data_IF_595317750704
#
_entry.id   IF_595317750704
#
_cell.length_a   1.000
_cell.length_b   1.000
_cell.length_c   1.000
_cell.angle_alpha   90.00
_cell.angle_beta   90.00
_cell.angle_gamma   90.00
#
_symmetry.space_group_name_H-M   'P 1'
#
loop_
_entity.id
_entity.type
_entity.pdbx_description
1 polymer ?
#
# COMPACT_ATOMS: atom_id res chain seq x y z
N UNK A 1 -73.70 1.97 -30.27
CA UNK A 1 -73.30 3.92 -30.26
C UNK A 1 -72.15 3.48 -29.16
N UNK A 2 -70.81 3.76 -28.81
CA UNK A 2 -69.90 4.52 -29.87
C UNK A 2 -68.55 4.37 -29.13
N UNK A 3 -67.39 3.71 -29.87
CA UNK A 3 -66.34 3.68 -29.77
C UNK A 3 -65.30 4.77 -29.32
N UNK A 4 -63.82 4.79 -28.41
CA UNK A 4 -63.07 5.83 -28.82
C UNK A 4 -62.55 6.56 -27.65
N UNK A 5 -61.06 5.89 -27.16
CA UNK A 5 -59.97 6.81 -26.93
C UNK A 5 -59.38 6.09 -25.88
N UNK A 6 -58.45 4.82 -25.82
CA UNK A 6 -57.32 5.05 -26.34
C UNK A 6 -56.16 6.17 -26.03
N UNK A 7 -55.54 6.10 -25.00
CA UNK A 7 -54.35 6.23 -24.02
C UNK A 7 -53.52 5.22 -24.14
N UNK A 8 -52.13 5.35 -25.14
CA UNK A 8 -51.25 4.66 -25.01
C UNK A 8 -50.24 4.96 -23.54
N UNK A 9 -49.97 4.28 -22.49
CA UNK A 9 -48.61 4.72 -21.75
C UNK A 9 -47.44 4.08 -22.52
N UNK A 10 -46.27 4.54 -23.31
CA UNK A 10 -45.21 3.82 -24.11
C UNK A 10 -44.26 3.66 -22.53
N UNK A 11 -43.44 2.57 -22.00
CA UNK A 11 -42.52 2.71 -21.87
C UNK A 11 -42.10 3.08 -20.59
N UNK A 12 -41.60 2.56 -19.90
CA UNK A 12 -40.47 2.45 -18.75
C UNK A 12 -40.04 1.10 -18.10
N UNK A 13 -38.78 -0.02 -19.13
CA UNK A 13 -37.98 -0.92 -18.61
C UNK A 13 -37.08 -0.04 -17.66
N UNK A 14 -37.30 -0.93 -16.25
CA UNK A 14 -36.51 -0.99 -15.90
C UNK A 14 -35.17 -1.06 -15.95
N UNK A 15 -34.41 -0.38 -16.49
CA UNK A 15 -32.98 -0.35 -16.79
C UNK A 15 -32.41 -1.59 -16.22
N UNK A 16 -31.80 -2.61 -16.37
CA UNK A 16 -30.91 -3.34 -15.54
C UNK A 16 -29.71 -2.10 -15.14
N UNK A 17 -29.91 -2.05 -14.03
CA UNK A 17 -28.50 -1.05 -13.48
C UNK A 17 -27.16 -1.60 -13.88
N UNK A 18 -26.83 -1.40 -14.54
CA UNK A 18 -25.55 -1.55 -14.54
C UNK A 18 -25.13 -1.71 -13.33
N UNK A 19 -24.68 -3.21 -12.85
CA UNK A 19 -23.12 -2.91 -11.80
C UNK A 19 -22.05 -2.40 -11.58
N UNK A 20 -22.14 -0.79 -12.13
CA UNK A 20 -21.16 -0.09 -12.07
C UNK A 20 -20.61 0.68 -11.16
N UNK A 21 -19.67 0.77 -10.82
CA UNK A 21 -18.88 1.79 -9.42
C UNK A 21 -19.52 1.25 -7.81
N UNK A 22 -19.19 -0.05 -7.24
CA UNK A 22 -18.44 0.03 -6.66
C UNK A 22 -16.56 0.11 -6.89
N UNK A 23 -16.00 1.42 -6.88
CA UNK A 23 -16.39 2.72 -6.42
C UNK A 23 -15.06 3.45 -6.18
N UNK A 24 -14.52 3.62 -7.94
CA UNK A 24 -13.30 4.24 -8.15
C UNK A 24 -12.58 5.21 -7.43
N UNK A 25 -13.32 5.72 -6.29
CA UNK A 25 -12.97 6.93 -5.82
C UNK A 25 -12.31 6.07 -4.30
N UNK A 26 -13.23 5.15 -4.00
CA UNK A 26 -12.08 4.04 -2.80
C UNK A 26 -11.32 3.62 -2.98
N UNK A 27 -10.87 2.99 -4.02
CA UNK A 27 -9.77 2.73 -5.22
C UNK A 27 -8.46 3.68 -4.90
N UNK A 28 -8.85 4.65 -5.44
CA UNK A 28 -8.00 5.66 -5.53
C UNK A 28 -7.46 6.01 -3.77
N UNK A 29 -8.22 5.97 -2.86
CA UNK A 29 -8.32 6.69 -1.62
C UNK A 29 -7.79 5.36 -0.97
N UNK A 30 -7.41 4.27 -1.27
CA UNK A 30 -6.85 2.98 -0.50
C UNK A 30 -5.37 3.39 -1.21
N UNK A 31 -5.28 3.75 -2.79
CA UNK A 31 -4.15 3.81 -3.35
C UNK A 31 -3.54 5.09 -2.70
N UNK A 32 -3.81 6.22 -2.16
CA UNK A 32 -3.15 7.04 -1.50
C UNK A 32 -3.26 6.60 -0.18
N UNK A 33 -3.41 6.06 0.44
CA UNK A 33 -3.65 5.39 1.63
C UNK A 33 -1.99 4.36 1.91
N UNK A 34 -2.15 3.42 1.03
CA UNK A 34 -0.57 2.76 0.34
C UNK A 34 0.47 3.57 0.40
N UNK A 35 0.33 4.78 -0.67
CA UNK A 35 1.22 5.92 -1.30
C UNK A 35 2.08 6.87 -0.19
N UNK A 36 1.35 7.40 0.70
CA UNK A 36 1.45 8.39 1.77
C UNK A 36 2.33 8.40 2.84
N UNK A 37 2.71 6.88 2.86
CA UNK A 37 3.56 6.92 4.06
C UNK A 37 4.63 5.50 3.94
N UNK A 38 5.15 5.38 4.70
CA UNK A 38 6.31 4.13 5.12
C UNK A 38 5.12 3.11 5.93
N UNK A 39 5.86 1.85 5.43
CA UNK A 39 5.22 0.40 5.50
C UNK A 39 6.56 -0.29 6.54
N UNK A 40 5.96 -0.49 8.21
CA UNK A 40 7.03 -1.36 8.85
C UNK A 40 6.29 -2.42 9.14
N UNK A 41 7.01 -3.40 9.10
CA UNK A 41 6.65 -4.90 9.38
C UNK A 41 6.66 -4.67 11.05
N UNK A 42 5.12 -5.49 11.85
CA UNK A 42 4.75 -5.74 12.53
C UNK A 42 5.89 -6.45 13.39
N UNK A 43 6.07 -7.73 13.24
CA UNK A 43 7.22 -8.55 13.83
C UNK A 43 8.35 -8.21 14.36
N UNK A 44 9.30 -7.73 13.09
CA UNK A 44 10.12 -6.55 12.60
C UNK A 44 10.76 -5.43 12.95
N UNK A 45 10.41 -4.27 14.57
CA UNK A 45 10.76 -3.02 14.18
C UNK A 45 11.67 -2.32 13.64
N UNK A 46 12.82 -2.89 14.01
CA UNK A 46 14.13 -2.76 13.88
C UNK A 46 14.89 -3.22 12.11
N UNK A 47 14.17 -3.75 11.07
CA UNK A 47 14.98 -3.75 10.01
C UNK A 47 14.61 -3.10 8.49
N UNK A 48 13.64 -2.76 8.70
CA UNK A 48 13.10 -1.69 6.89
C UNK A 48 11.55 -0.90 7.34
N UNK A 49 11.84 0.49 6.36
CA UNK A 49 10.79 0.62 6.28
C UNK A 49 10.36 0.20 4.77
N UNK A 50 9.61 0.28 4.11
CA UNK A 50 9.03 0.28 3.02
C UNK A 50 8.10 1.58 2.56
N UNK A 51 8.45 1.71 1.12
CA UNK A 51 7.15 3.06 0.94
C UNK A 51 7.15 2.71 -0.63
N UNK A 52 5.57 2.83 -0.99
CA UNK A 52 5.02 2.56 -2.19
C UNK A 52 4.90 3.64 -2.95
N UNK A 53 5.44 3.59 -3.97
CA UNK A 53 5.26 5.10 -4.90
C UNK A 53 4.33 5.21 -5.71
N UNK A 54 3.07 6.08 -5.70
CA UNK A 54 2.12 5.81 -7.33
C UNK A 54 2.83 5.61 -8.74
N UNK A 55 3.74 5.39 -8.76
CA UNK A 55 4.53 5.49 -10.02
C UNK A 55 5.30 3.74 -10.06
N UNK A 56 4.23 2.40 -9.51
CA UNK A 56 4.55 0.78 -9.68
C UNK A 56 6.13 0.73 -9.04
N UNK A 57 6.38 2.12 -8.17
CA UNK A 57 8.16 1.58 -7.58
C UNK A 57 8.07 1.72 -5.77
N UNK A 58 8.77 0.64 -5.66
CA UNK A 58 8.71 0.15 -4.23
C UNK A 58 9.96 0.60 -3.85
N UNK A 59 10.20 1.13 -2.38
CA UNK A 59 11.62 1.79 -2.08
C UNK A 59 11.62 0.94 -0.62
N UNK A 60 13.07 0.80 -0.26
CA UNK A 60 13.27 -0.11 0.85
C UNK A 60 14.34 1.17 1.33
N UNK A 61 14.34 0.97 2.90
CA UNK A 61 15.05 1.61 3.70
C UNK A 61 15.29 1.02 5.09
N UNK A 62 16.65 1.03 5.49
CA UNK A 62 17.25 0.70 6.53
C UNK A 62 16.63 1.97 7.76
N UNK A 63 16.18 1.60 9.04
CA UNK A 63 15.69 2.32 9.52
C UNK A 63 16.28 2.50 11.35
N UNK A 64 15.95 3.39 12.18
CA UNK A 64 16.28 3.25 13.49
C UNK A 64 15.09 2.48 14.08
N UNK A 65 15.08 2.28 15.08
CA UNK A 65 13.67 2.08 16.28
C UNK A 65 13.48 3.79 16.02
N UNK A 66 12.48 3.72 16.53
CA UNK A 66 11.58 5.30 16.67
C UNK A 66 12.16 6.02 18.53
N UNK A 67 12.47 7.16 17.95
CA UNK A 67 12.94 7.49 19.01
C UNK A 67 11.75 8.05 20.46
N UNK A 68 12.05 8.80 21.50
CA UNK A 68 11.08 8.71 22.14
C UNK A 68 9.72 10.19 21.76
N UNK A 69 10.13 10.38 21.15
CA UNK A 69 8.85 10.99 20.16
C UNK A 69 8.15 10.06 18.77
N UNK A 70 8.36 9.51 18.99
CA UNK A 70 7.92 8.16 17.62
C UNK A 70 8.62 8.58 16.12
N UNK A 71 9.74 9.16 16.43
CA UNK A 71 10.37 9.71 15.21
C UNK A 71 11.32 8.42 14.84
N UNK A 72 11.66 8.48 13.69
CA UNK A 72 12.46 7.46 12.60
C UNK A 72 13.68 8.58 12.04
N UNK A 73 14.92 7.97 12.22
CA UNK A 73 15.90 8.33 11.02
C UNK A 73 15.80 6.82 10.10
N UNK A 74 16.47 7.26 8.99
CA UNK A 74 16.28 6.16 7.44
C UNK A 74 17.29 6.57 6.34
N UNK A 75 18.31 5.88 5.96
CA UNK A 75 18.76 5.74 4.78
C UNK A 75 18.41 4.81 4.05
N UNK A 76 18.54 5.27 2.61
CA UNK A 76 17.70 4.22 1.86
C UNK A 76 19.08 3.18 1.34
N UNK A 77 18.39 1.88 1.49
CA UNK A 77 18.90 0.69 1.30
C UNK A 77 19.34 0.20 -0.17
N UNK A 78 20.55 0.72 -0.49
CA UNK A 78 21.10 0.20 -1.83
C UNK A 78 21.34 -1.12 -1.92
N UNK A 79 21.55 -2.35 -1.16
CA UNK A 79 21.62 -3.48 -1.22
C UNK A 79 20.72 -4.12 -1.60
N UNK A 80 19.24 -3.62 -1.38
CA UNK A 80 18.28 -3.91 -1.79
C UNK A 80 17.81 -3.49 -3.16
N UNK A 81 17.47 -4.09 -4.13
CA UNK A 81 17.54 -3.17 -5.37
C UNK A 81 15.85 -2.94 -5.82
N UNK A 82 16.02 -1.54 -5.75
CA UNK A 82 14.52 -1.04 -6.09
C UNK A 82 13.90 -1.57 -6.97
N UNK A 83 12.76 -2.00 -6.61
CA UNK A 83 12.20 -2.69 -8.07
C UNK A 83 10.88 -1.60 -8.21
N UNK A 84 11.53 -2.04 -10.21
CA UNK A 84 10.38 -1.00 -10.57
C UNK A 84 9.69 -1.09 -11.75
N UNK A 85 8.96 -2.57 -11.18
CA UNK A 85 7.87 -3.42 -12.07
C UNK A 85 7.06 -3.61 -11.06
N UNK A 86 6.60 -3.34 -10.06
CA UNK A 86 5.58 -3.51 -9.41
C UNK A 86 4.42 -2.53 -9.27
N UNK A 87 3.25 -3.38 -10.17
CA UNK A 87 1.77 -3.14 -10.29
C UNK A 87 1.26 -3.38 -8.95
N UNK A 88 0.37 -2.06 -8.28
CA UNK A 88 -0.60 -2.55 -7.63
C UNK A 88 -1.69 -3.01 -8.05
N UNK A 89 -1.96 -4.39 -8.14
CA UNK A 89 -2.89 -4.80 -8.70
C UNK A 89 -4.68 -4.65 -7.71
N UNK A 90 -5.13 -3.72 -7.60
CA UNK A 90 -6.00 -3.51 -6.33
C UNK A 90 -7.37 -4.26 -7.43
N UNK A 91 -7.69 -3.82 -8.29
CA UNK A 91 -8.90 -4.96 -9.56
C UNK A 91 -8.76 -6.69 -9.31
N UNK A 92 -7.89 -7.00 -8.93
CA UNK A 92 -7.03 -8.63 -8.71
C UNK A 92 -6.83 -8.62 -6.88
N UNK A 93 -7.02 -7.62 -6.11
CA UNK A 93 -6.34 -7.57 -4.75
C UNK A 93 -5.54 -8.84 -4.32
N UNK A 94 -4.21 -7.48 -5.69
CA UNK A 94 -2.69 -8.61 -5.34
C UNK A 94 -1.27 -7.49 -5.58
N UNK A 95 -0.80 -7.72 -4.45
CA UNK A 95 0.48 -6.99 -4.40
C UNK A 95 1.83 -7.85 -4.67
N UNK A 96 2.67 -7.51 -5.40
CA UNK A 96 3.97 -7.93 -5.93
C UNK A 96 4.84 -6.83 -5.01
N UNK A 97 5.51 -7.86 -4.11
CA UNK A 97 6.80 -7.01 -3.52
C UNK A 97 8.29 -7.59 -3.51
N UNK A 98 8.35 -8.37 -3.95
CA UNK A 98 9.79 -9.32 -4.12
C UNK A 98 9.77 -9.79 -6.07
N UNK A 99 10.78 -10.43 -6.46
CA UNK A 99 11.43 -10.29 -7.65
C UNK A 99 9.87 -11.33 -8.43
N UNK A 100 9.85 -11.93 -7.61
CA UNK A 100 8.98 -14.14 -8.32
C UNK A 100 7.40 -13.92 -6.98
N UNK A 101 7.62 -12.68 -6.06
CA UNK A 101 6.30 -13.48 -5.40
C UNK A 101 5.12 -12.46 -4.92
N UNK A 102 3.65 -12.87 -5.33
CA UNK A 102 2.25 -12.09 -5.42
C UNK A 102 2.08 -12.29 -4.19
N UNK A 103 1.31 -11.52 -3.19
CA UNK A 103 0.82 -11.48 -1.99
C UNK A 103 -0.95 -11.11 -2.22
N UNK A 104 -1.64 -11.81 -1.94
CA UNK A 104 -3.04 -10.99 -1.68
C UNK A 104 -3.23 -10.30 -0.57
N UNK A 105 -4.19 -8.79 -1.03
CA UNK A 105 -3.78 -7.92 -0.10
C UNK A 105 -5.36 -8.07 0.58
N UNK A 106 -4.75 -8.63 1.59
CA UNK A 106 -6.00 -8.98 3.15
C UNK A 106 -6.73 -8.30 3.10
N UNK A 107 -5.84 -7.44 3.86
CA UNK A 107 -6.41 -5.96 4.37
C UNK A 107 -5.92 -4.74 3.91
N UNK A 108 -6.40 -3.70 3.48
CA UNK A 108 -5.95 -2.39 2.97
C UNK A 108 -6.43 -1.03 3.36
N UNK A 109 -5.74 -0.58 4.34
CA UNK A 109 -6.92 1.00 4.99
C UNK A 109 -5.61 1.59 5.45
N UNK A 110 -6.09 3.31 6.46
CA UNK A 110 -5.14 3.92 5.97
C UNK A 110 -3.91 3.75 8.19
N UNK A 111 -3.53 2.80 8.52
CA UNK A 111 -2.75 2.08 9.15
C UNK A 111 -2.44 0.57 9.14
N UNK A 112 -3.30 -0.35 8.54
CA UNK A 112 -2.32 -1.37 8.33
C UNK A 112 -2.58 -1.83 6.86
N UNK A 113 -1.75 -2.66 6.43
CA UNK A 113 -1.49 -3.66 5.57
C UNK A 113 -1.56 -5.05 5.73
N UNK A 114 -2.24 -5.87 5.39
CA UNK A 114 -2.21 -7.41 5.48
C UNK A 114 -2.11 -8.41 3.90
N UNK A 115 -0.89 -8.69 4.12
CA UNK A 115 -0.59 -9.37 3.02
C UNK A 115 -0.27 -10.93 2.94
N UNK A 116 -1.12 -11.39 2.55
CA UNK A 116 -1.45 -13.51 1.80
C UNK A 116 -0.33 -14.28 1.21
N UNK A 117 0.35 -14.96 1.58
CA UNK A 117 1.29 -15.88 0.67
C UNK A 117 0.77 -16.87 0.03
N UNK A 118 1.08 -17.14 -1.33
CA UNK A 118 0.51 -18.18 -1.75
C UNK A 118 0.77 -19.70 -0.67
N UNK A 119 1.61 -19.35 -0.17
CA UNK A 119 1.83 -20.57 0.94
C UNK A 119 0.99 -20.77 2.25
N UNK A 120 -0.21 -19.75 2.34
CA UNK A 120 -1.03 -19.39 3.28
C UNK A 120 -0.82 -18.11 4.59
N UNK A 121 0.34 -18.39 4.12
CA UNK A 121 1.42 -17.80 5.51
C UNK A 121 1.19 -15.80 5.19
N UNK A 122 1.11 -15.41 6.43
CA UNK A 122 0.43 -14.23 6.45
C UNK A 122 1.39 -12.49 6.96
N UNK A 123 2.10 -11.91 6.15
CA UNK A 123 3.17 -10.79 7.13
C UNK A 123 2.19 -9.33 6.72
N UNK A 124 2.49 -8.44 8.16
CA UNK A 124 1.25 -7.73 8.64
C UNK A 124 2.28 -6.28 8.85
N UNK A 125 1.83 -5.55 8.09
CA UNK A 125 2.61 -4.14 8.27
C UNK A 125 1.90 -3.17 8.71
N UNK A 126 2.86 -2.10 9.83
CA UNK A 126 1.85 -0.93 10.07
C UNK A 126 2.24 0.19 9.21
N UNK A 127 1.68 1.63 9.00
CA UNK A 127 1.55 2.35 8.36
C UNK A 127 2.50 3.59 9.62
N UNK A 128 3.38 3.96 9.07
CA UNK A 128 4.34 5.00 9.43
C UNK A 128 4.30 6.45 8.95
N UNK A 129 3.30 7.78 9.48
CA UNK A 129 3.56 8.99 8.75
C UNK A 129 4.95 8.98 8.08
N UNK A 130 4.80 9.91 7.29
CA UNK A 130 6.29 10.52 6.46
C UNK A 130 6.51 11.24 7.41
N UNK A 131 6.19 12.69 7.67
CA UNK A 131 6.75 13.14 8.88
C UNK A 131 7.47 13.04 9.76
N UNK A 132 6.95 11.43 10.25
CA UNK A 132 7.46 11.04 11.70
C UNK A 132 8.95 10.24 10.81
N UNK A 133 9.74 10.15 9.62
CA UNK A 133 10.66 9.43 8.93
C UNK A 133 11.23 10.86 8.42
N UNK A 134 12.80 11.09 8.89
CA UNK A 134 13.38 11.50 8.31
C UNK A 134 14.96 10.89 7.53
N UNK A 135 14.56 10.80 6.03
CA UNK A 135 15.74 10.70 5.26
C UNK A 135 17.00 10.97 5.42
N UNK A 136 17.90 10.33 5.39
CA UNK A 136 19.66 11.00 5.53
C UNK A 136 20.24 10.08 4.33
N UNK A 137 21.20 10.75 4.41
CA UNK A 137 22.73 9.91 3.58
C UNK A 137 22.97 8.66 4.38
N UNK A 138 23.64 8.03 3.86
CA UNK A 138 23.83 6.82 4.89
C UNK A 138 25.51 6.87 6.02
N UNK A 139 26.16 7.61 5.27
CA UNK A 139 27.39 8.80 6.10
C UNK A 139 26.45 9.04 7.31
N UNK A 140 25.54 10.12 6.95
CA UNK A 140 24.81 10.56 8.42
C UNK A 140 24.28 9.35 9.58
N UNK A 141 23.60 8.96 8.91
CA UNK A 141 23.21 7.53 9.35
C UNK A 141 23.99 7.01 10.64
N UNK A 142 24.77 6.44 9.94
CA UNK A 142 25.69 5.88 10.78
C UNK A 142 26.61 6.69 11.40
N UNK A 143 26.90 7.83 11.27
CA UNK A 143 27.67 8.51 12.21
C UNK A 143 26.48 8.89 13.21
N UNK A 144 25.20 8.86 13.05
CA UNK A 144 24.44 9.09 14.24
C UNK A 144 23.66 7.92 14.92
N UNK A 145 23.76 7.00 14.50
CA UNK A 145 23.30 5.76 15.17
C UNK A 145 24.36 4.52 14.72
N UNK A 146 25.55 4.65 15.47
CA UNK A 146 26.40 3.69 15.47
C UNK A 146 26.19 2.17 15.79
N UNK A 147 25.47 2.14 16.88
CA UNK A 147 25.00 0.58 17.61
C UNK A 147 24.26 -0.06 15.99
N UNK A 148 24.04 0.41 15.20
CA UNK A 148 23.07 -0.47 14.16
C UNK A 148 23.62 -1.31 13.23
N UNK A 149 25.16 -1.58 14.01
CA UNK A 149 25.93 -2.69 13.29
C UNK A 149 25.10 -4.18 13.68
N UNK A 150 24.10 -4.87 12.33
CA UNK A 150 24.50 -6.38 12.80
C UNK A 150 26.09 -6.65 12.10
N UNK A 151 27.00 -6.81 12.42
CA UNK A 151 28.49 -7.52 12.49
C UNK A 151 27.61 -8.76 11.25
N UNK A 152 28.49 -8.74 9.98
CA UNK A 152 28.23 -9.74 9.13
C UNK A 152 27.16 -10.00 8.22
#
# INVERSE_FOLDING_TARGET
MRWKNLILMLAAIPALCPLQSCDATKEEALLNDLTEGYWREEQDENKLLVRFSGSESLFYYACSGPDKAGRYDAYYDTSIQSYTQYAIDVRNGRLCLLPDAWYDILVLNSTTLTLGTDDGETVKFIKVPAESVTVMSREEYLDKHPETFPEN
#
